data_IF_925424998742
#
_entry.id   IF_925424998742
#
_cell.length_a   1.000
_cell.length_b   1.000
_cell.length_c   1.000
_cell.angle_alpha   90.00
_cell.angle_beta   90.00
_cell.angle_gamma   90.00
#
_symmetry.space_group_name_H-M   'P 1'
#
loop_
_entity.id
_entity.type
_entity.pdbx_description
1 polymer ?
#
# COMPACT_ATOMS: atom_id res chain seq x y z
N UNK A 1 -23.83 -17.26 -18.92
CA UNK A 1 -22.87 -16.17 -18.24
C UNK A 1 -23.14 -15.44 -17.24
N UNK A 2 -21.86 -15.58 -16.39
CA UNK A 2 -22.38 -14.90 -15.03
C UNK A 2 -21.02 -14.19 -14.29
N UNK A 3 -21.01 -13.31 -13.71
CA UNK A 3 -19.82 -12.53 -12.88
C UNK A 3 -18.85 -13.47 -12.59
N UNK A 4 -18.23 -14.61 -12.56
CA UNK A 4 -17.51 -15.01 -12.54
C UNK A 4 -16.20 -14.67 -14.06
N UNK A 5 -16.87 -14.39 -15.36
CA UNK A 5 -15.69 -14.25 -16.42
C UNK A 5 -15.93 -12.93 -16.14
N UNK A 6 -16.83 -11.91 -15.62
CA UNK A 6 -16.24 -10.57 -15.55
C UNK A 6 -14.54 -10.08 -15.13
N UNK A 7 -13.80 -9.48 -16.00
CA UNK A 7 -12.80 -8.80 -15.56
C UNK A 7 -12.56 -7.45 -14.72
N UNK A 8 -11.10 -7.18 -14.33
CA UNK A 8 -11.23 -5.64 -13.82
C UNK A 8 -10.28 -4.73 -14.55
N UNK A 9 -10.65 -4.02 -15.72
CA UNK A 9 -9.38 -3.44 -16.39
C UNK A 9 -8.72 -2.24 -15.20
N UNK A 10 -7.33 -2.37 -15.89
CA UNK A 10 -6.62 -1.52 -14.82
C UNK A 10 -5.66 -0.41 -15.52
N UNK A 11 -5.92 0.88 -15.22
CA UNK A 11 -5.12 1.57 -16.43
C UNK A 11 -4.38 2.84 -15.54
N UNK A 12 -2.86 2.69 -16.22
CA UNK A 12 -2.13 3.81 -15.73
C UNK A 12 -1.73 4.81 -16.73
N UNK A 13 -1.86 6.16 -16.52
CA UNK A 13 -1.91 7.01 -17.68
C UNK A 13 -2.42 6.70 -19.09
N UNK A 14 -3.69 6.86 -18.54
CA UNK A 14 -4.61 5.79 -20.31
C UNK A 14 -4.32 4.76 -20.63
N UNK A 15 -2.94 4.21 -20.54
CA UNK A 15 -2.82 3.21 -20.95
C UNK A 15 -3.21 1.85 -19.96
N UNK A 16 -3.48 0.12 -20.87
CA UNK A 16 -3.69 -0.91 -19.89
C UNK A 16 -2.34 -1.28 -19.28
N UNK A 17 -2.78 -1.19 -17.73
CA UNK A 17 -1.66 -1.38 -17.06
C UNK A 17 -1.14 -2.72 -16.93
N UNK A 18 -1.86 -3.63 -17.23
CA UNK A 18 -1.47 -5.47 -18.18
C UNK A 18 -1.12 -5.20 -19.41
N UNK A 19 0.17 -5.01 -19.39
CA UNK A 19 1.02 -5.03 -20.77
C UNK A 19 2.23 -3.95 -20.72
N UNK A 20 1.87 -3.06 -20.42
CA UNK A 20 2.11 -1.12 -20.68
C UNK A 20 2.75 -0.75 -19.41
N UNK A 21 2.46 -0.86 -18.49
CA UNK A 21 2.63 -0.50 -17.16
C UNK A 21 4.26 -1.05 -16.93
N UNK A 22 5.39 -0.12 -16.53
CA UNK A 22 6.47 -0.68 -15.44
C UNK A 22 6.37 -1.34 -14.66
N UNK A 23 7.49 -1.87 -14.73
CA UNK A 23 7.33 -2.35 -12.74
C UNK A 23 7.33 -1.55 -11.49
N UNK A 24 7.52 0.06 -11.77
CA UNK A 24 7.06 0.48 -10.72
C UNK A 24 6.00 1.34 -10.56
N UNK A 25 5.39 1.50 -12.03
CA UNK A 25 3.86 1.58 -12.24
C UNK A 25 2.60 0.32 -11.50
N UNK A 26 3.18 -0.41 -12.29
CA UNK A 26 2.04 -1.53 -11.69
C UNK A 26 2.03 -1.57 -10.47
N UNK A 27 3.15 -1.81 -9.30
CA UNK A 27 3.67 -1.72 -7.85
C UNK A 27 2.61 -0.66 -7.32
N UNK A 28 3.00 0.45 -8.30
CA UNK A 28 2.30 1.78 -7.34
C UNK A 28 0.70 2.01 -7.40
N UNK A 29 0.11 1.14 -8.75
CA UNK A 29 -1.09 0.93 -9.04
C UNK A 29 -1.62 -0.21 -7.76
N UNK A 30 -0.94 -1.40 -7.84
CA UNK A 30 -1.85 -2.43 -6.83
C UNK A 30 -1.24 -1.89 -5.29
N UNK A 31 -0.15 -1.17 -5.09
CA UNK A 31 -0.51 -0.59 -3.95
C UNK A 31 -1.54 0.72 -3.16
N UNK A 32 -1.88 1.47 -4.74
CA UNK A 32 -3.15 2.35 -4.29
C UNK A 32 -4.67 1.61 -4.60
N UNK A 33 -4.92 0.39 -5.10
CA UNK A 33 -5.72 -0.53 -5.28
C UNK A 33 -6.39 -1.16 -3.92
N UNK A 34 -4.82 -1.07 -3.13
CA UNK A 34 -5.26 -1.83 -1.80
C UNK A 34 -5.27 -0.65 -0.69
N UNK A 35 -4.68 0.66 -1.15
CA UNK A 35 -5.64 1.48 -0.21
C UNK A 35 -7.00 2.09 -0.30
N UNK A 36 -7.15 2.00 -1.43
CA UNK A 36 -8.45 2.61 -1.82
C UNK A 36 -9.60 1.45 -1.56
N UNK A 37 -9.53 0.39 -1.48
CA UNK A 37 -10.10 -0.93 -0.83
C UNK A 37 -10.45 -1.05 0.51
N UNK A 38 -9.37 -0.32 1.12
CA UNK A 38 -9.33 -0.38 2.78
C UNK A 38 -10.48 0.93 3.13
N UNK A 39 -10.53 2.08 2.22
CA UNK A 39 -11.52 3.27 2.50
C UNK A 39 -12.97 3.05 1.48
N UNK A 40 -12.83 1.82 0.87
CA UNK A 40 -14.44 1.16 0.31
C UNK A 40 -14.60 0.61 1.63
N UNK A 41 -13.95 -0.35 2.40
CA UNK A 41 -14.41 -1.27 3.61
C UNK A 41 -14.74 0.35 4.65
N UNK A 42 -14.22 0.83 4.60
CA UNK A 42 -14.55 2.07 6.14
C UNK A 42 -15.77 2.25 5.47
N UNK A 43 -16.11 2.42 4.32
CA UNK A 43 -17.23 3.47 3.78
C UNK A 43 -18.43 2.67 3.93
N UNK A 44 -18.72 1.29 3.43
CA UNK A 44 -19.60 0.22 4.07
C UNK A 44 -19.55 -0.11 5.35
N UNK A 45 -18.68 -0.65 6.12
CA UNK A 45 -18.70 -0.85 7.37
C UNK A 45 -18.86 0.21 8.65
N UNK A 46 -18.86 1.44 8.26
CA UNK A 46 -18.43 3.00 9.16
C UNK A 46 -17.32 2.95 9.67
N UNK A 47 -16.57 1.99 10.09
CA UNK A 47 -14.88 2.32 10.66
C UNK A 47 -13.89 1.75 9.88
N UNK A 48 -12.60 2.40 9.84
CA UNK A 48 -11.81 2.25 9.21
C UNK A 48 -10.96 0.52 9.83
N UNK A 49 -10.48 -0.11 8.39
CA UNK A 49 -9.72 -0.91 8.66
C UNK A 49 -8.33 -1.18 9.59
N UNK A 50 -7.53 -1.99 9.86
CA UNK A 50 -6.00 -2.57 9.96
C UNK A 50 -5.69 -2.68 8.80
N UNK A 51 -4.99 -1.51 8.32
CA UNK A 51 -4.10 -2.14 6.96
C UNK A 51 -2.76 -2.84 7.23
N UNK A 52 -2.26 -3.90 6.61
CA UNK A 52 -0.91 -4.20 6.36
C UNK A 52 -0.24 -3.99 5.45
N UNK A 53 0.85 -3.73 5.44
CA UNK A 53 1.91 -3.37 4.77
C UNK A 53 3.05 -3.82 4.55
N UNK A 54 3.42 -4.87 3.47
CA UNK A 54 4.72 -5.94 3.73
C UNK A 54 5.82 -4.92 2.66
N UNK A 55 6.55 -4.52 2.76
CA UNK A 55 7.33 -3.48 2.34
C UNK A 55 6.98 -2.97 0.91
N UNK A 56 6.11 -1.57 1.62
CA UNK A 56 4.99 -1.37 -0.04
C UNK A 56 6.17 -0.38 -0.75
N UNK A 57 7.47 0.29 -0.59
CA UNK A 57 8.26 1.07 -1.15
C UNK A 57 9.42 0.28 -1.87
N UNK A 58 9.34 -0.98 -2.40
CA UNK A 58 10.43 -1.85 -2.42
C UNK A 58 10.58 -1.52 -3.90
N UNK A 59 9.89 -1.18 -4.67
CA UNK A 59 9.75 -0.65 -6.19
C UNK A 59 9.14 0.57 -6.77
N UNK A 60 9.49 1.74 -5.44
CA UNK A 60 9.07 3.06 -5.62
C UNK A 60 10.28 4.36 -5.46
N UNK A 61 9.77 5.02 -6.48
CA UNK A 61 11.29 5.96 -6.04
C UNK A 61 11.23 6.72 -4.79
N UNK A 62 11.95 7.48 -4.87
CA UNK A 62 11.70 8.59 -3.52
C UNK A 62 10.70 9.51 -3.52
N UNK A 63 10.13 10.17 -4.42
CA UNK A 63 9.36 10.62 -4.77
C UNK A 63 7.97 9.91 -4.55
N UNK A 64 7.63 8.89 -5.15
CA UNK A 64 6.17 8.05 -4.89
C UNK A 64 6.30 7.66 -3.59
N UNK A 65 7.59 7.46 -2.46
CA UNK A 65 7.32 7.42 -1.48
C UNK A 65 6.25 8.25 -0.23
N UNK A 66 7.37 9.09 -0.53
CA UNK A 66 6.73 10.39 -0.29
C UNK A 66 5.46 10.47 -0.33
N UNK A 67 4.69 10.76 -1.47
CA UNK A 67 3.36 10.53 -1.99
C UNK A 67 2.28 9.48 -1.04
N UNK A 68 3.18 8.33 -1.49
CA UNK A 68 2.55 6.98 -0.41
C UNK A 68 2.34 7.12 0.86
N UNK A 69 3.64 7.86 1.73
CA UNK A 69 3.57 7.83 2.82
C UNK A 69 2.58 8.88 3.56
N UNK A 70 2.53 10.04 2.64
CA UNK A 70 1.41 11.23 3.06
C UNK A 70 0.38 10.72 2.92
N UNK A 71 0.16 9.47 1.81
CA UNK A 71 -1.90 8.89 2.11
C UNK A 71 -1.97 7.95 2.86
N UNK A 72 -0.95 7.60 3.88
CA UNK A 72 -1.32 6.07 4.92
C UNK A 72 -2.21 7.18 6.05
N UNK A 73 -1.61 8.49 6.57
CA UNK A 73 -2.34 8.90 7.77
C UNK A 73 -3.49 9.29 8.03
N UNK A 74 -4.32 9.06 7.08
CA UNK A 74 -6.18 9.45 7.09
C UNK A 74 -6.71 7.81 7.26
N UNK A 75 -6.25 7.01 7.09
CA UNK A 75 -6.82 5.74 6.58
C UNK A 75 -7.00 4.77 7.96
N UNK A 76 -6.48 5.55 8.95
CA UNK A 76 -6.87 4.28 10.16
C UNK A 76 -5.33 3.65 10.53
N UNK A 77 -5.60 2.88 11.63
CA UNK A 77 -4.17 1.96 11.72
C UNK A 77 -3.56 1.03 10.75
N UNK A 78 -2.07 1.45 10.56
CA UNK A 78 -1.37 0.45 9.65
C UNK A 78 -0.69 0.33 10.11
N UNK A 79 -0.17 -1.21 9.99
CA UNK A 79 1.05 -2.23 10.51
C UNK A 79 2.12 -1.96 8.77
N UNK A 80 2.87 -1.29 9.13
CA UNK A 80 3.78 -1.71 8.20
C UNK A 80 5.57 -2.43 8.28
N UNK A 81 5.47 -3.46 7.37
CA UNK A 81 7.16 -3.66 7.49
C UNK A 81 8.19 -3.31 6.85
N UNK A 82 8.96 -2.60 6.96
CA UNK A 82 10.51 -2.06 6.13
C UNK A 82 11.73 -2.25 6.24
N UNK A 83 12.63 -2.79 5.40
CA UNK A 83 13.84 -3.20 5.51
C UNK A 83 14.58 -2.31 6.40
N UNK A 84 14.14 -0.62 5.60
CA UNK A 84 15.23 0.55 6.49
C UNK A 84 14.54 1.19 6.94
N UNK A 85 14.90 1.99 8.22
CA UNK A 85 14.82 3.06 8.89
C UNK A 85 14.46 4.23 8.28
N UNK A 86 15.33 4.45 7.38
CA UNK A 86 14.75 5.78 6.27
C UNK A 86 13.38 5.83 5.87
N UNK A 87 12.88 4.61 5.48
CA UNK A 87 11.43 4.43 5.05
C UNK A 87 10.56 4.59 5.94
N UNK A 88 11.00 4.70 7.35
CA UNK A 88 9.77 4.72 8.42
C UNK A 88 8.99 6.14 8.35
N UNK A 89 7.85 6.07 8.30
CA UNK A 89 7.06 7.50 7.85
C UNK A 89 6.95 8.42 9.61
N UNK A 90 7.46 9.62 9.57
CA UNK A 90 7.40 10.61 10.67
C UNK A 90 6.32 10.86 11.48
N UNK A 91 6.23 10.20 12.64
CA UNK A 91 5.45 9.84 13.52
C UNK A 91 5.28 8.41 14.15
N UNK A 92 5.50 7.37 13.39
CA UNK A 92 5.03 6.26 13.23
C UNK A 92 5.80 5.77 14.65
N UNK A 93 4.88 4.53 15.06
CA UNK A 93 5.48 3.91 16.11
C UNK A 93 6.76 2.97 15.38
N UNK A 94 7.85 2.75 15.97
CA UNK A 94 8.69 1.80 15.75
C UNK A 94 9.14 0.42 16.75
N UNK A 95 9.09 -1.10 15.52
CA UNK A 95 9.24 -2.01 16.40
C UNK A 95 10.22 -2.64 15.63
N UNK A 96 11.53 -2.99 16.27
CA UNK A 96 12.60 -4.06 15.56
C UNK A 96 12.40 -5.15 15.48
N UNK A 97 12.33 -6.19 14.50
CA UNK A 97 12.55 -7.42 14.54
C UNK A 97 13.15 -8.12 14.54
N UNK A 98 14.05 -8.79 15.37
CA UNK A 98 15.25 -9.63 14.74
C UNK A 98 15.15 -11.06 15.41
N UNK A 99 15.83 -11.88 14.85
CA UNK A 99 15.67 -13.30 15.31
C UNK A 99 14.51 -14.25 15.67
N UNK A 100 13.27 -13.58 14.77
CA UNK A 100 11.87 -14.21 15.47
C UNK A 100 11.52 -13.45 16.74
N UNK A 101 12.23 -12.17 17.35
CA UNK A 101 11.69 -11.23 18.49
C UNK A 101 10.89 -9.99 17.47
N UNK A 102 10.15 -9.74 18.54
CA UNK A 102 10.23 -8.07 18.52
C UNK A 102 10.20 -7.28 19.44
N UNK A 103 10.89 -6.26 19.49
CA UNK A 103 11.53 -5.55 20.19
C UNK A 103 11.15 -4.07 20.62
N UNK A 104 10.68 -2.93 20.94
CA UNK A 104 10.56 -1.63 20.85
C UNK A 104 12.11 -1.26 20.47
N UNK A 105 12.17 0.43 19.68
CA UNK A 105 13.15 0.85 19.08
C UNK A 105 13.34 1.38 20.78
#
# INVERSE_FOLDING_TARGET
MGPHRDDLALSVQGLAARGFASHGEAWGAAVSLRLALAGAVRAVAGESPLTFLDDPFSALDPERRVRLAAGLGDRGQTLMAVPDEAQVPSGARVWHVKGGSVGPS
#
